data_IF_286578482902
#
_entry.id   IF_286578482902
#
_cell.length_a   1.000
_cell.length_b   1.000
_cell.length_c   1.000
_cell.angle_alpha   90.00
_cell.angle_beta   90.00
_cell.angle_gamma   90.00
#
_symmetry.space_group_name_H-M   'P 1'
#
loop_
_entity.id
_entity.type
_entity.pdbx_description
1 polymer ?
#
# COMPACT_ATOMS: atom_id res chain seq x y z
N UNK A 1 -3.29 -5.98 2.73
CA UNK A 1 -1.73 -5.62 3.59
C UNK A 1 -1.45 -6.90 3.95
N UNK A 2 0.24 -6.23 3.76
CA UNK A 2 1.21 -7.15 3.53
C UNK A 2 2.74 -6.15 4.41
N UNK A 3 3.66 -6.82 4.90
CA UNK A 3 4.74 -6.40 6.06
C UNK A 3 6.07 -6.11 4.90
N UNK A 4 6.78 -4.73 5.11
CA UNK A 4 8.05 -4.53 4.87
C UNK A 4 9.20 -5.22 5.14
N UNK A 5 9.96 -6.39 4.60
CA UNK A 5 10.85 -7.01 4.51
C UNK A 5 12.15 -5.70 5.23
N UNK A 6 12.53 -4.85 5.08
CA UNK A 6 13.56 -3.71 5.53
C UNK A 6 13.07 -3.61 7.12
N UNK A 7 11.76 -2.84 7.33
CA UNK A 7 11.39 -2.17 8.51
C UNK A 7 9.87 -3.32 9.25
N UNK A 8 11.21 -4.25 10.07
CA UNK A 8 9.96 -5.26 10.71
C UNK A 8 9.07 -4.87 11.17
N UNK A 9 8.97 -3.43 11.55
CA UNK A 9 7.80 -2.60 12.58
C UNK A 9 7.34 -2.19 11.58
N UNK A 10 6.71 -2.30 10.49
CA UNK A 10 5.85 -1.66 9.67
C UNK A 10 5.07 -1.97 8.63
N UNK A 11 4.06 -1.97 7.95
CA UNK A 11 2.89 -2.87 7.20
C UNK A 11 2.36 -1.51 6.34
N UNK A 12 2.34 -2.19 5.41
CA UNK A 12 0.97 -1.34 4.59
C UNK A 12 -0.62 -1.60 3.99
N UNK A 13 -1.07 -1.06 3.78
CA UNK A 13 -2.36 -1.41 3.28
C UNK A 13 -2.92 -0.59 2.02
N UNK A 14 -4.26 -1.19 1.38
CA UNK A 14 -4.79 -0.41 0.38
C UNK A 14 -5.97 -0.36 0.51
N UNK A 15 -7.03 0.55 0.61
CA UNK A 15 -8.09 0.88 0.67
C UNK A 15 -8.86 1.48 -0.62
N UNK A 16 -10.67 0.90 0.05
CA UNK A 16 -11.47 1.58 -0.91
C UNK A 16 -11.42 2.95 -1.71
N UNK A 17 -10.66 3.65 -0.95
CA UNK A 17 -10.36 5.32 -1.23
C UNK A 17 -9.45 5.38 -2.02
N UNK A 18 -8.84 4.33 -2.26
CA UNK A 18 -7.84 4.35 -3.99
C UNK A 18 -6.19 4.57 -3.22
N UNK A 19 -6.19 4.86 -1.57
CA UNK A 19 -5.30 5.18 -0.88
C UNK A 19 -4.10 3.97 -0.55
N UNK A 20 -3.09 4.38 -0.72
CA UNK A 20 -1.99 3.15 0.29
C UNK A 20 -1.37 3.65 1.24
N UNK A 21 -1.73 3.00 2.25
CA UNK A 21 -1.29 3.85 3.63
C UNK A 21 -0.13 2.64 4.47
N UNK A 22 0.86 3.58 5.21
CA UNK A 22 1.73 2.90 5.71
C UNK A 22 1.41 2.97 7.09
N UNK A 23 1.96 2.03 8.11
CA UNK A 23 1.29 2.04 9.12
C UNK A 23 2.52 0.89 10.21
N UNK A 24 2.64 2.04 10.65
CA UNK A 24 4.19 1.86 12.32
C UNK A 24 3.74 0.76 12.95
N UNK A 25 4.13 -0.38 13.86
CA UNK A 25 3.29 -0.99 14.72
C UNK A 25 3.14 -0.35 16.18
N UNK A 26 3.76 0.58 16.28
CA UNK A 26 4.11 1.33 17.66
C UNK A 26 3.14 2.73 17.34
N UNK A 27 2.87 2.77 16.73
CA UNK A 27 2.09 4.17 16.25
C UNK A 27 0.64 3.99 15.21
N UNK A 28 -0.02 3.15 15.42
CA UNK A 28 -1.24 2.66 14.64
C UNK A 28 -2.08 3.65 14.62
N UNK A 29 -2.56 4.55 15.30
CA UNK A 29 -3.19 5.67 15.06
C UNK A 29 -2.81 7.14 14.15
N UNK A 30 -1.36 6.66 13.73
CA UNK A 30 -0.75 7.67 12.76
C UNK A 30 -0.66 6.97 11.58
N UNK A 31 -1.11 6.99 10.29
CA UNK A 31 -0.71 6.30 9.05
C UNK A 31 -0.35 7.57 8.31
N UNK A 32 0.46 7.19 7.44
CA UNK A 32 1.52 7.68 6.15
C UNK A 32 0.87 7.11 4.87
N UNK A 33 0.02 8.29 4.25
CA UNK A 33 -0.22 8.12 2.80
C UNK A 33 0.57 7.97 2.00
N UNK A 34 1.39 6.87 1.11
CA UNK A 34 2.42 6.21 0.51
C UNK A 34 1.89 7.16 -1.01
N UNK A 35 0.62 6.64 -1.50
CA UNK A 35 -0.31 6.99 -2.53
C UNK A 35 -1.52 7.16 -2.50
N UNK A 36 -2.21 8.01 -3.39
CA UNK A 36 -3.43 8.00 -3.64
C UNK A 36 -4.19 8.30 -5.13
N UNK A 37 -5.05 7.63 -5.51
CA UNK A 37 -6.00 7.41 -6.96
C UNK A 37 -6.31 8.88 -6.48
N UNK A 38 -6.66 9.83 -7.99
CA UNK A 38 -7.33 10.56 -7.72
C UNK A 38 -8.83 10.72 -8.25
N UNK A 39 -9.04 9.48 -8.59
CA UNK A 39 -10.03 9.22 -9.12
C UNK A 39 -10.77 8.14 -7.90
N UNK A 40 -10.27 7.84 -7.00
CA UNK A 40 -10.55 7.46 -6.03
C UNK A 40 -10.68 6.00 -5.92
N UNK A 41 -10.14 5.24 -7.13
CA UNK A 41 -10.65 4.02 -7.38
C UNK A 41 -10.13 2.78 -6.37
N UNK A 42 -11.04 2.01 -6.05
CA UNK A 42 -10.70 1.02 -5.03
C UNK A 42 -9.50 0.64 -5.56
N UNK A 43 -8.59 0.10 -4.50
CA UNK A 43 -7.33 -0.55 -4.59
C UNK A 43 -7.52 -2.38 -3.95
N UNK A 44 -6.67 -3.05 -4.67
CA UNK A 44 -7.33 -4.66 -4.22
C UNK A 44 -6.35 -5.66 -3.51
N UNK A 45 -5.55 -5.19 -3.97
CA UNK A 45 -3.88 -6.15 -3.21
C UNK A 45 -2.88 -5.21 -3.48
N UNK A 46 -1.94 -5.47 -2.60
CA UNK A 46 -0.72 -4.68 -2.66
C UNK A 46 0.63 -5.40 -2.19
N UNK A 47 1.79 -5.38 -2.62
CA UNK A 47 2.96 -5.98 -2.71
C UNK A 47 3.81 -5.53 -2.69
N UNK A 48 5.07 -5.77 -2.04
CA UNK A 48 6.67 -5.24 -2.34
C UNK A 48 7.28 -5.96 -3.17
N UNK A 49 8.44 -4.92 -3.98
CA UNK A 49 9.35 -5.37 -4.73
C UNK A 49 9.91 -6.27 -3.86
N UNK A 50 10.53 -7.48 -4.20
CA UNK A 50 11.53 -8.74 -3.28
C UNK A 50 13.37 -7.65 -2.93
N UNK A 51 13.24 -7.28 -4.59
CA UNK A 51 14.46 -6.98 -4.71
C UNK A 51 14.91 -5.53 -4.11
N UNK A 52 13.43 -4.19 -4.25
CA UNK A 52 14.17 -3.47 -4.00
C UNK A 52 13.05 -2.67 -3.23
N UNK A 53 13.24 -2.86 -1.70
CA UNK A 53 11.72 -2.05 -1.27
C UNK A 53 11.75 -0.69 -1.53
N UNK A 54 11.80 -0.21 -2.27
CA UNK A 54 11.41 1.47 -2.26
C UNK A 54 10.60 0.97 -3.25
N UNK A 55 9.70 0.13 -4.33
CA UNK A 55 8.47 -0.37 -5.03
C UNK A 55 8.31 -0.91 -4.59
N UNK A 56 6.63 -0.48 -4.79
CA UNK A 56 5.25 -1.20 -4.42
C UNK A 56 4.36 -1.66 -5.68
N UNK A 57 3.78 -2.74 -5.83
CA UNK A 57 3.21 -2.56 -7.06
C UNK A 57 1.26 -3.18 -6.33
N UNK A 58 0.17 -2.44 -6.71
CA UNK A 58 -0.71 -2.62 -6.69
C UNK A 58 -2.17 -2.82 -7.95
N UNK A 59 -3.13 -3.08 -7.55
CA UNK A 59 -3.71 -3.40 -8.23
C UNK A 59 -5.30 -2.28 -7.96
N UNK A 60 -5.61 -1.81 -9.20
CA UNK A 60 -7.31 -1.38 -9.48
C UNK A 60 -8.10 -2.17 -9.76
N UNK A 61 -9.18 -2.02 -8.59
CA UNK A 61 -10.42 -3.22 -9.13
C UNK A 61 -11.23 -2.15 -10.76
N UNK A 62 -11.27 -2.84 -11.23
CA UNK A 62 -11.74 -2.69 -12.80
C UNK A 62 -10.36 -1.90 -13.61
N UNK A 63 -9.32 -2.30 -13.50
CA UNK A 63 -8.39 -1.79 -14.56
C UNK A 63 -7.95 -2.67 -15.56
N UNK A 64 -8.10 -2.01 -16.41
CA UNK A 64 -8.14 -2.91 -17.49
C UNK A 64 -6.88 -2.87 -18.50
N UNK A 65 -6.09 -2.51 -17.92
CA UNK A 65 -4.69 -3.04 -18.23
C UNK A 65 -4.21 -4.38 -18.26
N UNK A 66 -3.85 -4.59 -19.61
CA UNK A 66 -3.42 -6.51 -19.67
C UNK A 66 -2.05 -6.24 -20.47
#
# INVERSE_FOLDING_TARGET
>A
MTFSHQRKDSFVTVGADGSIRLFELRHLENSTILYEDVAHSPLLRIVWNKMDANYLATIAKDSKEV
#
